data_IF_274269006477
#
_entry.id   IF_274269006477
#
_cell.length_a   1.000
_cell.length_b   1.000
_cell.length_c   1.000
_cell.angle_alpha   90.00
_cell.angle_beta   90.00
_cell.angle_gamma   90.00
#
_symmetry.space_group_name_H-M   'P 1'
#
loop_
_entity.id
_entity.type
_entity.pdbx_description
1 polymer ?
#
# COMPACT_ATOMS: atom_id res chain seq x y z
N UNK A 1 85.19 -10.94 -12.23
CA UNK A 1 84.77 -12.40 -11.62
C UNK A 1 83.09 -12.06 -10.89
N UNK A 2 81.91 -12.72 -11.82
CA UNK A 2 81.46 -14.06 -11.13
C UNK A 2 80.74 -13.90 -9.73
N UNK A 3 79.25 -14.20 -9.15
CA UNK A 3 78.65 -14.83 -9.56
C UNK A 3 77.59 -14.78 -8.55
N UNK A 4 76.20 -14.17 -8.76
CA UNK A 4 75.18 -14.36 -8.94
C UNK A 4 74.73 -14.91 -7.34
N UNK A 5 72.97 -14.63 -7.46
CA UNK A 5 71.85 -15.36 -6.67
C UNK A 5 71.75 -15.61 -5.88
N UNK A 6 70.44 -14.70 -4.75
CA UNK A 6 70.48 -15.18 -3.32
C UNK A 6 68.70 -14.53 -3.32
N UNK A 7 67.68 -15.66 -3.79
CA UNK A 7 66.30 -15.72 -3.62
C UNK A 7 65.42 -13.99 -3.22
N UNK A 8 64.20 -13.93 -4.10
CA UNK A 8 62.76 -13.39 -3.43
C UNK A 8 62.50 -14.37 -3.34
N UNK A 9 61.68 -14.48 -1.58
CA UNK A 9 60.63 -14.80 -1.35
C UNK A 9 59.69 -13.62 -0.96
N UNK A 10 58.98 -13.12 -1.91
CA UNK A 10 57.98 -11.93 -1.60
C UNK A 10 57.07 -13.21 -0.69
N UNK A 11 56.68 -12.88 0.81
CA UNK A 11 55.77 -13.26 1.30
C UNK A 11 54.37 -12.48 1.03
N UNK A 12 53.69 -13.26 0.64
CA UNK A 12 52.43 -12.41 -0.56
C UNK A 12 51.46 -12.44 1.36
N UNK A 13 50.91 -11.33 1.93
CA UNK A 13 50.35 -11.17 2.88
C UNK A 13 48.91 -11.22 1.64
N UNK A 14 48.19 -11.92 2.28
CA UNK A 14 46.60 -12.58 1.52
C UNK A 14 45.93 -11.54 2.60
N UNK A 15 45.63 -10.36 2.18
CA UNK A 15 44.53 -9.60 2.56
C UNK A 15 43.16 -10.18 1.91
N UNK A 16 43.03 -10.60 2.81
CA UNK A 16 41.18 -11.21 2.71
C UNK A 16 40.39 -9.92 2.52
N UNK A 17 39.75 -9.78 1.90
CA UNK A 17 38.51 -8.65 1.85
C UNK A 17 37.84 -8.78 2.49
N UNK A 18 36.82 -7.64 3.40
CA UNK A 18 35.81 -7.78 3.72
C UNK A 18 34.92 -8.32 2.76
N UNK A 19 34.38 -9.70 2.71
CA UNK A 19 33.17 -10.25 2.14
C UNK A 19 31.77 -9.86 3.13
N UNK A 20 32.25 -8.38 3.07
CA UNK A 20 30.56 -7.89 3.44
C UNK A 20 29.60 -8.28 2.48
N UNK A 21 29.45 -9.63 2.61
CA UNK A 21 27.88 -10.08 1.87
C UNK A 21 26.95 -8.89 3.16
N UNK A 22 26.13 -6.99 2.87
CA UNK A 22 25.17 -6.89 2.69
C UNK A 22 24.23 -7.75 3.37
N UNK A 23 24.59 -8.38 4.49
CA UNK A 23 23.21 -9.33 5.33
C UNK A 23 22.40 -7.71 5.39
N UNK A 24 21.34 -7.65 4.61
CA UNK A 24 20.02 -6.90 5.16
C UNK A 24 19.55 -7.04 5.91
N UNK A 25 19.78 -6.80 6.98
CA UNK A 25 18.87 -7.10 8.36
C UNK A 25 17.89 -6.22 8.45
N UNK A 26 16.81 -7.08 8.54
CA UNK A 26 15.54 -6.28 8.36
C UNK A 26 15.43 -5.93 9.63
N UNK A 27 15.69 -4.50 10.17
CA UNK A 27 14.92 -4.54 11.31
C UNK A 27 13.90 -3.09 11.02
N UNK A 28 13.09 -3.90 11.33
CA UNK A 28 11.80 -2.59 11.48
C UNK A 28 10.34 -3.00 10.56
N UNK A 29 9.30 -3.28 12.37
CA UNK A 29 7.92 -3.80 11.95
C UNK A 29 7.43 -2.98 10.41
N UNK A 30 7.61 -2.44 9.33
CA UNK A 30 7.23 -0.95 8.34
C UNK A 30 7.88 -1.40 7.22
N UNK A 31 8.89 -2.15 6.72
CA UNK A 31 9.17 -2.18 5.53
C UNK A 31 8.97 -3.81 4.86
N UNK A 32 7.56 -3.71 4.48
CA UNK A 32 7.32 -4.28 2.88
C UNK A 32 7.85 -3.84 2.12
N UNK A 33 8.72 -4.94 0.91
CA UNK A 33 9.31 -4.47 0.03
C UNK A 33 8.39 -3.30 -0.50
N UNK A 34 8.95 -1.98 -1.17
CA UNK A 34 8.53 -0.90 -1.71
C UNK A 34 7.73 -1.24 -3.36
N UNK A 35 7.33 -1.26 -3.30
CA UNK A 35 6.48 -1.64 -4.72
C UNK A 35 6.77 -0.53 -5.26
N UNK A 36 7.91 -0.10 -6.34
CA UNK A 36 8.41 1.27 -7.07
C UNK A 36 7.22 1.18 -7.86
N UNK A 37 6.30 2.12 -7.52
CA UNK A 37 5.27 2.76 -8.18
C UNK A 37 6.41 3.73 -9.57
N UNK A 38 6.19 3.13 -10.54
CA UNK A 38 6.65 3.86 -11.53
C UNK A 38 5.54 4.95 -11.76
N UNK A 39 6.65 6.16 -12.10
CA UNK A 39 5.17 7.16 -12.69
C UNK A 39 4.98 6.98 -13.97
N UNK A 40 3.61 7.20 -14.31
CA UNK A 40 2.88 7.04 -15.44
C UNK A 40 3.65 6.90 -16.81
N UNK A 41 4.08 5.97 -17.34
CA UNK A 41 5.36 6.55 -19.12
C UNK A 41 3.94 7.26 -19.63
N UNK A 42 4.74 8.74 -20.21
CA UNK A 42 4.16 9.47 -20.99
C UNK A 42 3.37 9.20 -22.06
N UNK A 43 3.60 7.95 -22.86
CA UNK A 43 2.45 7.09 -23.71
C UNK A 43 1.34 6.94 -22.91
N UNK A 44 1.07 6.46 -21.58
CA UNK A 44 0.17 6.02 -21.05
C UNK A 44 -0.62 7.51 -20.98
N UNK A 45 0.06 8.76 -20.15
CA UNK A 45 -0.51 9.68 -20.27
C UNK A 45 -1.26 10.24 -21.16
N UNK A 46 -0.44 10.33 -22.25
CA UNK A 46 -1.00 11.24 -23.86
C UNK A 46 -2.29 10.14 -24.21
N UNK A 47 -1.94 8.88 -24.12
CA UNK A 47 -3.37 8.08 -25.06
C UNK A 47 -4.58 8.20 -23.20
N UNK A 48 -4.55 7.97 -22.06
CA UNK A 48 -5.70 8.93 -21.54
C UNK A 48 -5.77 10.16 -21.51
N UNK A 49 -5.14 11.16 -22.00
CA UNK A 49 -5.51 12.54 -22.31
C UNK A 49 -6.32 12.47 -23.25
N UNK A 50 -5.96 11.82 -24.36
CA UNK A 50 -6.53 11.71 -25.53
C UNK A 50 -7.57 11.10 -25.86
N UNK A 51 -8.00 10.12 -24.81
CA UNK A 51 -9.38 9.78 -24.36
C UNK A 51 -10.12 10.36 -23.85
N UNK A 52 -9.88 10.79 -23.19
CA UNK A 52 -10.41 12.11 -22.44
C UNK A 52 -11.15 13.05 -23.16
N UNK A 53 -10.12 13.67 -23.87
CA UNK A 53 -10.65 14.95 -24.90
C UNK A 53 -11.67 14.36 -26.23
N UNK A 54 -11.40 12.78 -26.57
CA UNK A 54 -12.17 12.68 -27.51
C UNK A 54 -13.87 12.23 -26.67
N UNK A 55 -13.83 12.26 -25.62
CA UNK A 55 -14.98 11.88 -24.89
C UNK A 55 -15.60 13.26 -24.20
N UNK A 56 -14.93 14.52 -24.32
CA UNK A 56 -15.32 15.74 -23.75
C UNK A 56 -15.46 16.90 -25.30
N UNK A 57 -15.11 16.05 -26.58
CA UNK A 57 -15.37 16.52 -27.83
C UNK A 57 -16.84 16.10 -28.67
N UNK A 58 -16.65 14.45 -27.79
CA UNK A 58 -18.06 13.86 -28.59
C UNK A 58 -19.28 14.07 -27.68
N UNK A 59 -19.35 15.03 -26.97
CA UNK A 59 -20.23 14.94 -25.08
C UNK A 59 -20.69 13.62 -24.66
N UNK A 60 -19.49 12.41 -24.92
CA UNK A 60 -19.81 11.68 -23.64
C UNK A 60 -18.70 10.86 -23.50
N UNK A 61 -18.70 10.96 -22.31
CA UNK A 61 -17.07 9.98 -21.37
C UNK A 61 -16.98 8.79 -21.42
N UNK A 62 -15.95 9.00 -21.85
CA UNK A 62 -14.95 7.10 -21.95
C UNK A 62 -15.49 6.46 -20.71
N UNK A 63 -16.05 5.49 -20.94
CA UNK A 63 -16.31 3.83 -20.03
C UNK A 63 -14.79 3.60 -19.40
N UNK A 64 -14.33 3.96 -18.36
CA UNK A 64 -13.09 3.28 -17.54
C UNK A 64 -12.81 2.05 -17.96
N UNK A 65 -13.57 0.69 -18.38
CA UNK A 65 -13.60 -0.44 -18.11
C UNK A 65 -12.98 -0.61 -20.09
N UNK A 66 -14.07 0.28 -20.71
CA UNK A 66 -14.05 -0.16 -21.89
C UNK A 66 -11.87 0.30 -22.14
N UNK A 67 -11.80 1.60 -21.52
CA UNK A 67 -10.80 1.94 -21.94
C UNK A 67 -9.39 1.20 -21.40
N UNK A 68 -9.94 0.51 -20.44
CA UNK A 68 -9.02 -0.84 -19.67
C UNK A 68 -9.05 -1.49 -20.82
N UNK A 69 -9.56 -2.58 -21.10
CA UNK A 69 -9.69 -3.54 -22.09
C UNK A 69 -8.89 -3.17 -23.52
N UNK A 70 -9.28 -1.75 -23.86
CA UNK A 70 -8.78 -1.44 -24.93
C UNK A 70 -7.00 -1.19 -24.90
N UNK A 71 -6.30 -0.20 -23.78
CA UNK A 71 -5.12 -0.49 -23.51
C UNK A 71 -4.57 -2.11 -23.30
N UNK A 72 -5.14 -2.34 -22.85
CA UNK A 72 -4.40 -4.32 -23.16
C UNK A 72 -4.58 -5.14 -24.21
N UNK A 73 -5.38 -4.09 -25.44
CA UNK A 73 -5.61 -4.98 -26.67
C UNK A 73 -5.01 -4.17 -28.08
N UNK A 74 -4.97 -2.77 -27.71
CA UNK A 74 -4.42 -2.20 -29.20
C UNK A 74 -2.87 -2.46 -29.24
N UNK A 75 -2.82 -2.10 -30.42
CA UNK A 75 -1.81 -2.59 -31.46
C UNK A 75 -1.02 -1.27 -31.76
N UNK A 76 0.18 -1.69 -31.61
CA UNK A 76 0.92 -0.22 -32.90
C UNK A 76 1.48 -0.50 -34.09
N UNK A 77 1.69 0.43 -34.83
CA UNK A 77 2.06 0.17 -36.47
C UNK A 77 2.84 -0.93 -36.95
N UNK A 78 3.55 -1.47 -35.59
CA UNK A 78 4.43 -2.83 -35.99
C UNK A 78 3.30 -3.93 -35.53
N UNK A 79 1.96 -4.12 -35.19
CA UNK A 79 1.17 -5.05 -34.89
C UNK A 79 1.58 -5.73 -33.28
N UNK A 80 2.50 -5.31 -32.52
CA UNK A 80 2.31 -5.35 -31.26
C UNK A 80 1.98 -4.32 -30.25
N UNK A 81 1.66 -5.41 -29.00
CA UNK A 81 1.14 -4.53 -28.31
C UNK A 81 1.49 -2.97 -27.84
N UNK A 82 0.69 -1.89 -27.77
CA UNK A 82 0.99 -0.31 -27.24
C UNK A 82 1.57 -0.14 -26.28
N UNK A 83 1.15 -1.43 -25.29
CA UNK A 83 1.31 -1.15 -23.82
C UNK A 83 1.31 -2.60 -23.21
N UNK A 84 2.55 -2.17 -22.55
CA UNK A 84 3.12 -3.71 -21.67
C UNK A 84 2.05 -3.68 -20.51
N UNK A 85 2.04 -5.15 -20.01
CA UNK A 85 1.31 -5.25 -18.94
C UNK A 85 1.90 -4.80 -17.54
N UNK A 86 2.68 -4.16 -17.33
CA UNK A 86 3.07 -2.99 -16.12
C UNK A 86 2.99 -2.34 -16.43
N UNK A 87 2.17 -1.34 -17.60
CA UNK A 87 2.38 -0.13 -17.61
C UNK A 87 0.51 -0.06 -18.03
N UNK A 88 -0.32 -1.40 -17.74
CA UNK A 88 -1.57 -1.45 -17.63
C UNK A 88 -1.93 -0.72 -16.29
N UNK A 89 -3.56 -0.21 -16.43
CA UNK A 89 -4.50 0.63 -15.65
C UNK A 89 -5.34 -0.22 -15.63
N UNK A 90 -6.06 -0.35 -14.37
CA UNK A 90 -7.11 -0.86 -14.06
C UNK A 90 -8.55 0.42 -13.85
N UNK A 91 -9.94 -0.38 -14.70
CA UNK A 91 -10.77 0.40 -14.45
C UNK A 91 -11.26 1.83 -13.68
N UNK A 92 -10.34 1.12 -12.10
CA UNK A 92 -10.79 2.05 -11.03
C UNK A 92 -9.38 3.06 -11.34
N UNK A 93 -8.18 2.85 -11.40
CA UNK A 93 -7.60 3.76 -11.63
C UNK A 93 -7.95 5.26 -12.39
N UNK A 94 -7.98 4.40 -13.95
CA UNK A 94 -8.73 5.44 -15.02
C UNK A 94 -9.90 6.34 -14.25
N UNK A 95 -10.90 5.19 -13.67
CA UNK A 95 -11.94 6.35 -13.42
C UNK A 95 -11.68 7.61 -12.45
N UNK A 96 -10.93 7.66 -11.57
CA UNK A 96 -9.89 8.21 -10.51
C UNK A 96 -10.03 9.43 -11.75
N UNK A 97 -8.59 8.87 -12.50
CA UNK A 97 -8.05 9.70 -13.20
C UNK A 97 -8.94 10.52 -14.19
N UNK A 98 -9.57 10.38 -14.84
CA UNK A 98 -11.18 10.82 -15.81
C UNK A 98 -11.89 11.97 -14.67
N UNK A 99 -12.42 11.26 -13.41
CA UNK A 99 -12.91 11.86 -12.66
C UNK A 99 -11.47 13.49 -11.84
N UNK A 100 -10.54 12.89 -11.81
CA UNK A 100 -9.82 14.35 -11.42
C UNK A 100 -9.61 15.25 -12.39
N UNK A 101 -9.34 14.83 -13.69
CA UNK A 101 -9.19 15.63 -14.99
C UNK A 101 -10.61 16.92 -15.04
N UNK A 102 -12.11 15.66 -15.15
CA UNK A 102 -12.98 16.36 -15.11
C UNK A 102 -13.38 17.67 -13.88
N UNK A 103 -12.76 17.40 -12.75
CA UNK A 103 -12.72 18.58 -12.01
C UNK A 103 -11.56 19.56 -12.04
N UNK A 104 -10.71 19.17 -12.74
CA UNK A 104 -9.15 20.20 -12.94
C UNK A 104 -9.84 21.06 -14.56
N UNK A 105 -10.63 20.62 -15.33
CA UNK A 105 -11.11 20.87 -16.53
C UNK A 105 -12.57 22.10 -16.24
N UNK A 106 -13.26 21.86 -14.58
CA UNK A 106 -14.01 22.77 -14.54
C UNK A 106 -13.72 23.71 -13.83
N UNK A 107 -12.53 23.49 -12.98
CA UNK A 107 -11.46 24.63 -11.89
C UNK A 107 -10.90 25.60 -13.47
N UNK A 108 -10.45 25.17 -14.32
CA UNK A 108 -9.61 26.37 -15.58
C UNK A 108 -10.59 26.63 -16.32
N UNK A 109 -11.96 26.17 -16.49
CA UNK A 109 -13.25 26.96 -17.18
C UNK A 109 -13.59 27.84 -16.20
N UNK A 110 -14.04 27.85 -14.94
CA UNK A 110 -14.02 29.21 -14.06
C UNK A 110 -13.08 30.01 -13.99
N UNK A 111 -11.74 29.75 -14.12
CA UNK A 111 -10.78 30.44 -14.13
C UNK A 111 -10.52 31.37 -15.09
N UNK A 112 -10.74 30.93 -16.59
CA UNK A 112 -10.79 31.65 -17.63
C UNK A 112 -11.71 32.13 -17.54
N UNK A 113 -13.13 32.35 -17.17
CA UNK A 113 -14.24 33.03 -16.74
C UNK A 113 -13.58 34.23 -16.07
N UNK A 114 -13.19 34.30 -15.44
CA UNK A 114 -12.17 35.31 -13.96
C UNK A 114 -10.78 36.24 -14.71
N UNK A 115 -10.25 35.52 -15.20
CA UNK A 115 -9.06 35.92 -15.81
C UNK A 115 -8.80 35.50 -17.06
N UNK A 116 -8.92 36.39 -18.09
CA UNK A 116 -9.11 36.53 -19.86
C UNK A 116 -7.78 35.49 -20.48
N UNK A 117 -7.24 34.67 -19.56
CA UNK A 117 -6.70 33.80 -20.15
C UNK A 117 -6.69 32.21 -20.24
N UNK A 118 -6.33 31.75 -21.74
CA UNK A 118 -6.84 29.77 -21.61
C UNK A 118 -5.92 29.91 -21.29
N UNK A 119 -6.40 28.42 -20.42
CA UNK A 119 -5.35 27.91 -19.43
C UNK A 119 -6.16 26.29 -19.31
N UNK A 120 -4.68 25.65 -19.76
CA UNK A 120 -4.67 24.13 -20.21
C UNK A 120 -4.29 23.60 -18.84
N UNK A 121 -4.66 21.77 -18.66
CA UNK A 121 -4.08 21.02 -18.36
C UNK A 121 -2.40 20.73 -18.24
N UNK A 122 -1.57 21.32 -17.83
CA UNK A 122 -0.29 21.10 -17.82
C UNK A 122 0.34 19.34 -17.13
N UNK A 123 2.04 19.28 -18.17
CA UNK A 123 2.47 17.77 -16.75
C UNK A 123 2.11 18.21 -16.08
N UNK A 124 2.60 19.05 -14.94
CA UNK A 124 2.47 19.48 -13.42
C UNK A 124 1.12 19.07 -13.01
N UNK A 125 0.03 19.38 -13.40
CA UNK A 125 -1.28 19.10 -13.14
C UNK A 125 -1.41 17.43 -13.42
N UNK A 126 -1.27 16.81 -14.37
CA UNK A 126 -0.67 15.46 -14.57
C UNK A 126 0.00 14.61 -13.58
N UNK A 127 0.85 14.97 -13.54
CA UNK A 127 1.86 14.87 -12.35
C UNK A 127 1.47 14.70 -10.92
N UNK A 128 0.92 16.09 -10.61
CA UNK A 128 -0.24 16.14 -8.95
C UNK A 128 -1.14 14.74 -9.18
N UNK A 129 -1.88 14.28 -10.24
CA UNK A 129 -3.31 13.27 -10.37
C UNK A 129 -2.45 12.35 -9.59
N UNK A 130 -1.26 12.08 -10.42
CA UNK A 130 -0.68 10.86 -10.52
C UNK A 130 -0.06 10.85 -8.63
N UNK A 131 0.07 11.69 -8.38
CA UNK A 131 0.96 11.69 -6.96
C UNK A 131 -0.39 11.13 -6.07
N UNK A 132 -1.49 11.53 -6.32
CA UNK A 132 -3.20 11.60 -5.24
C UNK A 132 -2.88 9.78 -5.06
N UNK A 133 -3.48 9.71 -6.45
CA UNK A 133 -3.70 7.78 -6.73
C UNK A 133 -2.79 7.33 -5.85
N UNK A 134 -1.46 7.69 -5.90
CA UNK A 134 0.03 7.04 -5.31
C UNK A 134 -0.31 7.35 -3.63
N UNK A 135 -0.59 8.32 -3.16
CA UNK A 135 -1.01 8.51 -1.94
C UNK A 135 -1.82 7.42 -1.21
N UNK A 136 -3.20 7.92 -2.07
CA UNK A 136 -4.45 7.36 -2.05
C UNK A 136 -4.39 5.61 -2.16
N UNK A 137 -3.43 4.84 -2.81
CA UNK A 137 -3.17 3.35 -2.85
C UNK A 137 -2.42 2.96 -1.30
N UNK A 138 -1.30 3.64 -1.08
CA UNK A 138 -0.95 3.67 -0.22
C UNK A 138 -1.42 3.83 1.46
N UNK A 139 -2.30 4.92 1.79
CA UNK A 139 -3.55 4.86 2.47
C UNK A 139 -4.37 3.86 2.34
N UNK A 140 -5.15 3.21 1.33
CA UNK A 140 -6.26 1.73 1.72
C UNK A 140 -4.77 0.51 2.04
N UNK A 141 -3.36 0.42 2.13
CA UNK A 141 -2.72 -0.33 2.14
C UNK A 141 -2.37 -0.64 3.57
N UNK A 142 -2.07 0.74 4.09
CA UNK A 142 -2.16 1.16 5.53
C UNK A 142 -3.30 0.78 6.28
N UNK A 143 -4.45 1.17 5.82
CA UNK A 143 -5.76 1.11 6.43
C UNK A 143 -6.46 -0.80 6.27
N UNK A 144 -6.09 -0.85 5.44
CA UNK A 144 -6.28 -2.58 5.35
C UNK A 144 -5.46 -3.57 6.32
N UNK A 145 -3.95 -3.17 6.42
CA UNK A 145 -3.02 -3.21 7.65
C UNK A 145 -3.72 -3.36 9.20
N UNK A 146 -4.40 -1.85 8.95
CA UNK A 146 -4.55 -1.37 10.27
C UNK A 146 -5.78 -2.25 10.72
N UNK A 147 -6.92 -2.44 9.77
CA UNK A 147 -8.24 -3.11 9.87
C UNK A 147 -8.12 -4.53 10.30
N UNK A 148 -6.79 -5.36 9.75
CA UNK A 148 -6.78 -6.85 9.14
C UNK A 148 -5.62 -7.23 11.00
N UNK A 149 -5.11 -6.20 11.72
CA UNK A 149 -4.02 -6.46 12.81
C UNK A 149 -4.59 -6.00 13.71
N UNK A 150 -4.51 -7.12 14.83
CA UNK A 150 -4.66 -6.97 16.30
C UNK A 150 -3.46 -7.16 16.78
N UNK A 151 -2.65 -6.06 17.12
CA UNK A 151 -1.65 -6.02 17.48
C UNK A 151 -1.55 -7.11 18.72
N UNK A 152 -0.54 -8.14 18.65
CA UNK A 152 -0.07 -9.37 19.59
C UNK A 152 1.37 -8.55 20.50
N UNK A 153 1.02 -8.52 21.61
CA UNK A 153 -0.35 -9.13 23.04
C UNK A 153 -1.34 -8.36 23.05
N UNK A 154 -2.19 -8.87 23.00
CA UNK A 154 -3.21 -7.67 23.60
C UNK A 154 -3.48 -7.80 24.99
N UNK A 155 -2.57 -6.52 25.22
CA UNK A 155 -2.22 -6.28 26.74
C UNK A 155 -3.26 -5.12 27.34
N UNK A 156 -3.93 -5.23 28.29
CA UNK A 156 -4.62 -3.94 29.03
C UNK A 156 -4.36 -4.33 30.53
N UNK A 157 -4.18 -2.78 30.83
CA UNK A 157 -3.68 -2.67 32.59
C UNK A 157 -3.06 -4.12 33.39
N UNK A 158 -1.51 -4.59 32.78
CA UNK A 158 -0.75 -5.67 33.08
C UNK A 158 -1.86 -6.54 32.66
N UNK A 159 -3.00 -7.39 31.96
CA UNK A 159 -3.75 -8.31 31.89
C UNK A 159 -3.11 -9.05 29.99
N UNK A 160 -1.94 -9.74 30.45
CA UNK A 160 -2.10 -9.96 28.93
C UNK A 160 -2.83 -11.71 28.19
N UNK A 161 -3.97 -10.88 27.54
CA UNK A 161 -5.57 -11.48 27.57
C UNK A 161 -4.68 -13.03 26.04
N UNK A 162 -3.82 -12.70 25.64
CA UNK A 162 -3.62 -13.60 24.98
C UNK A 162 -2.85 -14.89 25.28
N UNK A 163 -2.02 -14.60 26.47
CA UNK A 163 -1.47 -15.57 27.57
C UNK A 163 -2.85 -15.96 28.19
N UNK A 164 -3.27 -15.70 28.54
CA UNK A 164 -4.67 -16.19 29.28
C UNK A 164 -5.27 -16.98 28.47
N UNK A 165 -5.65 -16.81 27.59
CA UNK A 165 -6.92 -17.76 26.37
C UNK A 165 -5.61 -18.90 25.83
N UNK A 166 -4.51 -18.25 25.93
CA UNK A 166 -3.82 -19.79 25.48
C UNK A 166 -3.10 -20.63 26.91
N UNK A 167 -3.66 -20.18 27.96
CA UNK A 167 -3.45 -21.10 29.00
C UNK A 167 -4.98 -21.15 29.47
N UNK A 168 -5.95 -21.56 29.17
CA UNK A 168 -7.41 -21.59 29.35
C UNK A 168 -7.71 -20.64 30.56
N UNK A 169 -6.56 -19.95 30.89
CA UNK A 169 -7.09 -19.52 32.48
C UNK A 169 -7.83 -17.91 32.76
N UNK A 170 -8.70 -17.26 31.38
CA UNK A 170 -9.43 -16.24 31.57
C UNK A 170 -10.58 -16.65 32.52
N UNK A 171 -11.05 -17.19 33.01
CA UNK A 171 -11.82 -17.90 34.25
C UNK A 171 -11.27 -17.55 35.29
N UNK A 172 -10.31 -16.90 35.76
CA UNK A 172 -9.79 -16.90 37.06
C UNK A 172 -9.77 -15.87 37.52
N UNK A 173 -9.87 -14.62 36.45
CA UNK A 173 -9.98 -13.56 36.53
C UNK A 173 -11.19 -12.78 37.20
N UNK A 174 -11.15 -11.89 38.22
CA UNK A 174 -12.12 -11.30 38.45
C UNK A 174 -12.98 -10.95 37.46
N UNK A 175 -14.46 -10.77 37.83
CA UNK A 175 -15.59 -10.22 37.39
C UNK A 175 -15.47 -8.95 36.75
N UNK A 176 -14.71 -8.03 37.32
CA UNK A 176 -14.51 -6.70 37.17
C UNK A 176 -13.46 -6.22 35.96
N UNK A 177 -12.38 -7.18 36.07
CA UNK A 177 -11.10 -7.30 35.39
C UNK A 177 -11.56 -7.78 34.27
N UNK A 178 -12.27 -9.06 33.76
CA UNK A 178 -13.17 -9.44 32.65
C UNK A 178 -13.89 -7.87 31.92
N UNK A 179 -15.19 -7.30 32.73
CA UNK A 179 -15.36 -6.17 32.45
C UNK A 179 -15.07 -5.03 31.87
N UNK A 180 -13.89 -4.75 32.68
CA UNK A 180 -12.58 -3.57 32.11
C UNK A 180 -11.74 -3.68 31.03
N UNK A 181 -11.60 -5.28 30.94
CA UNK A 181 -10.70 -5.64 29.40
C UNK A 181 -11.74 -5.64 28.56
N UNK A 182 -13.25 -6.13 28.40
CA UNK A 182 -14.11 -5.89 27.46
C UNK A 182 -14.12 -4.34 27.07
N UNK A 183 -14.70 -3.64 27.94
CA UNK A 183 -15.26 -2.11 27.94
C UNK A 183 -13.49 -1.13 27.35
N UNK A 184 -12.29 -1.61 27.41
CA UNK A 184 -10.85 -1.72 27.07
C UNK A 184 -11.04 -1.85 25.44
N UNK A 185 -11.67 -3.07 24.57
CA UNK A 185 -11.45 -3.86 23.53
C UNK A 185 -12.67 -3.49 22.95
N UNK A 186 -13.73 -2.24 23.14
CA UNK A 186 -15.08 -2.12 23.16
C UNK A 186 -15.83 -3.63 22.90
N UNK A 187 -15.93 -4.63 23.32
CA UNK A 187 -16.15 -5.38 22.75
C UNK A 187 -18.25 -5.46 23.93
N UNK A 188 -18.89 -5.74 22.52
CA UNK A 188 -20.35 -6.33 23.00
C UNK A 188 -20.64 -7.24 23.99
N UNK A 189 -21.38 -7.04 25.13
CA UNK A 189 -20.83 -8.71 26.16
C UNK A 189 -22.77 -8.53 26.12
N UNK A 190 -23.23 -9.89 25.13
CA UNK A 190 -24.38 -9.93 25.02
C UNK A 190 -25.39 -11.21 26.06
N UNK A 191 -25.65 -10.47 27.25
CA UNK A 191 -26.21 -11.14 28.08
C UNK A 191 -26.17 -10.45 29.86
N UNK A 192 -26.41 -11.21 31.17
CA UNK A 192 -25.92 -11.14 32.11
C UNK A 192 -24.54 -10.86 32.32
N UNK A 193 -24.65 -9.41 32.87
CA UNK A 193 -22.79 -9.17 33.39
C UNK A 193 -22.18 -9.55 34.17
N UNK A 194 -23.56 -10.73 35.37
CA UNK A 194 -22.91 -11.26 36.44
C UNK A 194 -22.27 -12.87 35.77
N UNK A 195 -22.36 -13.23 34.97
CA UNK A 195 -21.52 -14.15 34.42
C UNK A 195 -20.66 -14.75 33.39
N UNK A 196 -19.49 -14.91 34.13
CA UNK A 196 -17.71 -14.57 33.80
C UNK A 196 -18.14 -15.65 32.03
N UNK A 197 -18.84 -16.50 31.44
CA UNK A 197 -19.21 -17.01 30.22
C UNK A 197 -19.52 -15.92 29.44
N UNK A 198 -20.55 -14.99 29.53
CA UNK A 198 -20.99 -14.16 28.38
C UNK A 198 -20.03 -12.94 28.23
N UNK A 199 -19.22 -12.96 29.24
CA UNK A 199 -17.63 -11.58 29.09
C UNK A 199 -16.78 -12.47 28.43
N UNK A 200 -16.74 -13.96 28.44
CA UNK A 200 -15.28 -14.09 27.93
C UNK A 200 -15.29 -14.97 26.56
N UNK A 201 -16.92 -15.27 25.96
CA UNK A 201 -17.25 -15.63 24.79
C UNK A 201 -17.00 -14.48 23.93
N UNK A 202 -17.35 -12.95 24.08
CA UNK A 202 -16.48 -12.07 23.24
C UNK A 202 -15.07 -11.87 23.24
N UNK A 203 -14.36 -12.20 24.06
CA UNK A 203 -12.92 -11.88 24.51
C UNK A 203 -12.26 -13.11 23.68
N UNK A 204 -12.60 -14.66 23.79
CA UNK A 204 -12.15 -15.61 22.87
C UNK A 204 -12.94 -15.74 21.51
N UNK A 205 -13.71 -14.95 20.72
CA UNK A 205 -14.09 -14.48 20.05
C UNK A 205 -13.26 -13.08 19.01
N UNK A 206 -12.95 -12.73 19.85
CA UNK A 206 -12.13 -11.32 19.77
C UNK A 206 -10.55 -11.84 19.04
N UNK A 207 -10.04 -12.66 20.09
CA UNK A 207 -8.67 -12.89 20.34
C UNK A 207 -8.45 -14.09 19.15
N UNK A 208 -9.07 -15.33 18.18
CA UNK A 208 -9.31 -15.38 17.59
C UNK A 208 -8.89 -14.57 15.92
N UNK A 209 -9.07 -13.54 16.12
CA UNK A 209 -8.53 -12.00 15.11
C UNK A 209 -6.89 -11.94 15.21
N UNK A 210 -6.28 -12.32 16.58
CA UNK A 210 -5.29 -12.11 16.47
C UNK A 210 -4.51 -12.82 16.42
N UNK A 211 -2.93 -12.83 15.58
CA UNK A 211 -1.86 -13.24 15.03
C UNK A 211 -1.00 -14.58 16.05
N UNK A 212 -1.43 -14.74 17.23
CA UNK A 212 -1.47 -15.37 18.32
C UNK A 212 -2.35 -17.34 18.15
N UNK A 213 -3.10 -16.89 17.60
CA UNK A 213 -4.11 -18.13 17.23
C UNK A 213 -4.03 -18.48 15.69
N UNK A 214 -3.33 -17.88 15.03
CA UNK A 214 -3.31 -17.87 13.45
C UNK A 214 -1.99 -19.55 13.35
#
# INVERSE_FOLDING_TARGET
MHVASGDRQRIAFEEAGPSSSRERRNIGWALKSSKQTTRMEEKVKAFLVQKFNQGVAGGQKADPAHVAREMNSIRDSSGKLQFKPDEWRTAKQLSNFFARMSGLQRQIEADEMESQEEKQVTDEDLTAIESEDHIQAIHQEVFRDFEQTISHPIEIKAVNVCKLLRAGKLSSLKLVQLREVCRALTLQTNGSNSRKRTIIEPLDAYAKLCSCRK
#
